data_IF_461450056962
#
_entry.id   IF_461450056962
#
_cell.length_a   1.000
_cell.length_b   1.000
_cell.length_c   1.000
_cell.angle_alpha   90.00
_cell.angle_beta   90.00
_cell.angle_gamma   90.00
#
_symmetry.space_group_name_H-M   'P 1'
#
loop_
_entity.id
_entity.type
_entity.pdbx_description
1 polymer ?
#
# COMPACT_ATOMS: atom_id res chain seq x y z
N UNK A 1 15.73 24.23 2.50
CA UNK A 1 14.99 24.23 3.41
C UNK A 1 14.60 22.95 3.67
N UNK A 2 14.97 22.03 4.43
CA UNK A 2 14.51 20.74 4.92
C UNK A 2 13.29 20.94 5.94
N UNK A 3 12.01 20.66 5.67
CA UNK A 3 11.48 20.53 6.17
C UNK A 3 12.00 19.37 8.07
N UNK A 4 11.80 19.77 8.92
CA UNK A 4 11.87 18.98 9.71
C UNK A 4 11.70 17.20 9.97
N UNK A 5 12.52 16.69 9.29
CA UNK A 5 11.95 15.00 9.05
C UNK A 5 11.11 14.37 10.13
N UNK A 6 10.17 13.53 9.45
CA UNK A 6 9.31 12.83 10.41
C UNK A 6 9.82 11.67 11.00
N UNK A 7 9.52 11.45 12.32
CA UNK A 7 9.51 9.99 12.79
C UNK A 7 8.20 9.52 13.11
N UNK A 8 8.32 8.55 12.54
CA UNK A 8 6.92 7.58 13.07
C UNK A 8 7.32 6.40 13.69
N UNK A 9 6.81 6.29 14.93
CA UNK A 9 6.76 4.91 15.65
C UNK A 9 5.34 4.22 15.98
N UNK A 10 5.77 2.84 15.14
CA UNK A 10 4.42 2.15 15.54
C UNK A 10 4.78 0.97 17.10
N UNK A 11 4.03 1.87 17.60
CA UNK A 11 4.14 1.11 19.02
C UNK A 11 2.36 0.52 19.79
N UNK A 12 2.66 -0.56 20.76
CA UNK A 12 1.77 -0.51 21.76
C UNK A 12 2.10 -1.18 22.81
N UNK A 13 1.75 -2.17 23.53
CA UNK A 13 2.15 -2.80 24.11
C UNK A 13 3.17 -3.15 24.37
N UNK A 14 4.81 -2.84 23.72
CA UNK A 14 6.04 -2.86 24.10
C UNK A 14 6.31 -1.58 25.15
N UNK A 15 5.87 -0.54 24.62
CA UNK A 15 6.58 0.71 24.91
C UNK A 15 5.41 1.97 25.09
N UNK A 16 5.42 2.42 26.01
CA UNK A 16 4.41 3.55 25.70
C UNK A 16 4.67 5.07 25.20
N UNK A 17 3.80 5.75 24.56
CA UNK A 17 3.99 7.17 23.97
C UNK A 17 4.85 8.00 25.17
N UNK A 18 4.66 7.98 26.37
CA UNK A 18 5.34 8.78 27.02
C UNK A 18 6.79 8.85 27.35
N UNK A 19 7.46 7.17 26.89
CA UNK A 19 8.41 7.00 26.93
C UNK A 19 9.33 7.15 25.69
N UNK A 20 8.28 7.03 24.89
CA UNK A 20 8.79 7.66 23.27
C UNK A 20 9.50 8.96 23.31
N UNK A 21 8.30 10.38 23.84
CA UNK A 21 8.27 11.10 24.05
C UNK A 21 9.32 11.68 24.52
N UNK A 22 9.43 10.93 25.65
CA UNK A 22 10.98 11.29 26.69
C UNK A 22 12.34 11.53 25.80
N UNK A 23 12.39 10.42 24.98
CA UNK A 23 13.48 10.66 24.10
C UNK A 23 13.21 11.38 22.82
N UNK A 24 12.10 11.20 22.07
CA UNK A 24 11.89 12.03 20.66
C UNK A 24 10.71 12.63 21.27
N UNK A 25 10.56 14.03 21.46
CA UNK A 25 9.49 14.82 21.73
C UNK A 25 8.90 14.70 20.83
N UNK A 26 8.78 15.02 19.48
CA UNK A 26 8.27 15.02 18.27
C UNK A 26 7.72 14.03 17.51
N UNK A 27 8.10 12.59 18.32
CA UNK A 27 7.80 11.45 17.09
C UNK A 27 5.83 11.46 16.97
N UNK A 28 5.75 10.88 15.83
CA UNK A 28 4.29 10.68 15.61
C UNK A 28 4.15 8.94 16.23
N UNK A 29 3.47 9.00 17.34
CA UNK A 29 3.31 7.45 17.95
C UNK A 29 1.73 7.01 17.46
N UNK A 30 2.16 5.89 16.69
CA UNK A 30 0.81 5.33 15.74
C UNK A 30 0.87 3.95 16.48
N UNK A 31 -0.53 2.94 16.02
CA UNK A 31 -1.10 1.93 16.40
C UNK A 31 -0.22 1.08 16.42
N UNK A 32 0.18 -0.80 16.80
CA UNK A 32 0.99 -1.36 16.22
C UNK A 32 0.59 -1.92 14.95
N UNK A 33 1.83 -1.89 14.19
CA UNK A 33 1.85 -1.78 12.44
C UNK A 33 0.68 -2.94 11.96
N UNK A 34 0.01 -3.03 10.81
CA UNK A 34 -0.41 -3.71 10.03
C UNK A 34 -0.27 -3.79 8.49
N UNK A 35 -0.78 -5.03 7.51
CA UNK A 35 -0.74 -4.89 6.40
C UNK A 35 -1.64 -3.68 5.82
N UNK A 36 -0.97 -2.95 4.91
CA UNK A 36 -1.06 -1.37 4.51
C UNK A 36 -0.68 -0.20 5.34
N UNK A 37 -0.80 -0.06 6.63
CA UNK A 37 -0.36 0.81 7.55
C UNK A 37 1.04 1.64 7.14
N UNK A 38 2.09 0.69 6.61
CA UNK A 38 3.47 1.50 6.07
C UNK A 38 3.12 2.56 5.17
N UNK A 39 2.41 2.03 4.06
CA UNK A 39 2.27 3.27 2.73
C UNK A 39 1.33 4.11 3.24
N UNK A 40 0.41 4.01 4.42
CA UNK A 40 -0.96 5.16 5.02
C UNK A 40 -0.06 6.40 5.31
N UNK A 41 1.09 6.05 6.12
CA UNK A 41 2.06 6.92 6.76
C UNK A 41 2.37 8.43 5.98
N UNK A 42 2.32 8.16 4.90
CA UNK A 42 2.66 9.48 3.74
C UNK A 42 4.21 9.19 3.90
N UNK A 43 5.52 9.09 4.24
CA UNK A 43 6.44 9.10 4.64
C UNK A 43 7.41 9.29 3.27
N UNK A 44 8.20 10.25 3.14
CA UNK A 44 8.83 10.71 1.94
C UNK A 44 10.79 10.01 2.42
N UNK A 45 11.76 10.57 1.17
CA UNK A 45 13.03 10.60 1.55
C UNK A 45 13.32 11.58 2.78
N UNK A 46 14.82 10.76 3.69
CA UNK A 46 14.12 11.58 4.93
C UNK A 46 13.62 11.46 5.74
N UNK A 47 12.91 10.48 6.13
CA UNK A 47 11.77 10.75 6.83
C UNK A 47 12.24 9.04 7.58
N UNK A 48 11.99 8.99 8.97
CA UNK A 48 12.08 7.82 9.52
C UNK A 48 10.70 7.14 10.19
N UNK A 49 10.76 5.77 9.95
CA UNK A 49 9.69 4.21 10.39
C UNK A 49 10.65 3.70 11.41
N UNK A 50 10.05 3.67 12.37
CA UNK A 50 10.89 3.30 13.53
C UNK A 50 9.23 1.68 14.07
N UNK A 51 9.90 0.45 13.29
CA UNK A 51 8.62 -0.43 14.05
C UNK A 51 8.75 -0.86 15.32
N UNK A 52 8.07 -0.64 16.07
CA UNK A 52 8.40 -1.60 17.82
C UNK A 52 7.14 -2.27 17.58
N UNK A 53 6.03 -2.00 17.61
CA UNK A 53 5.11 -3.42 17.66
C UNK A 53 4.32 -3.54 16.53
N UNK A 54 3.58 -4.69 15.91
CA UNK A 54 3.14 -4.89 14.94
C UNK A 54 2.24 -6.09 15.52
N UNK A 55 0.83 -5.91 14.28
CA UNK A 55 -0.19 -6.71 14.43
C UNK A 55 -0.19 -8.37 13.98
N UNK A 56 -0.24 -9.39 14.33
CA UNK A 56 -0.46 -10.68 13.36
C UNK A 56 -1.08 -11.27 14.20
N UNK A 57 -1.46 -12.56 13.16
CA UNK A 57 -2.71 -13.57 13.79
C UNK A 57 -4.23 -13.13 13.60
N UNK A 58 -4.70 -12.30 14.24
CA UNK A 58 -5.65 -11.68 13.96
C UNK A 58 -5.70 -10.57 12.53
N UNK A 59 -4.96 -9.83 12.37
CA UNK A 59 -4.88 -8.88 11.47
C UNK A 59 -3.74 -9.72 10.41
N UNK A 60 -3.39 -9.53 9.60
CA UNK A 60 -1.98 -9.75 8.40
C UNK A 60 -0.86 -8.84 8.79
N UNK A 61 0.00 -9.37 9.08
CA UNK A 61 1.36 -8.61 9.74
C UNK A 61 1.68 -7.46 7.76
N UNK A 62 2.01 -6.33 8.57
CA UNK A 62 3.33 -5.84 7.60
C UNK A 62 3.78 -6.56 6.65
N UNK A 63 4.12 -5.81 5.33
CA UNK A 63 4.58 -7.14 4.50
C UNK A 63 6.07 -6.59 4.09
N UNK A 64 6.74 -7.43 3.97
CA UNK A 64 8.14 -6.96 3.32
C UNK A 64 8.68 -6.49 1.83
N UNK A 65 7.38 -6.35 1.10
CA UNK A 65 7.43 -5.27 -0.45
C UNK A 65 6.79 -4.27 0.48
N UNK A 66 6.19 -4.11 1.47
CA UNK A 66 5.55 -2.37 2.12
C UNK A 66 6.48 -1.66 2.89
N UNK A 67 7.73 -2.60 3.02
CA UNK A 67 8.94 -1.57 3.96
C UNK A 67 10.54 -1.70 2.91
N UNK A 68 10.17 -2.49 1.72
CA UNK A 68 11.31 -2.18 0.75
C UNK A 68 11.01 -0.88 0.15
N UNK A 69 9.52 -0.76 -0.41
CA UNK A 69 9.13 0.29 -1.19
C UNK A 69 9.50 1.33 -0.28
N UNK A 70 9.03 1.41 0.57
CA UNK A 70 9.59 2.62 1.46
C UNK A 70 11.22 3.09 1.31
N UNK A 71 12.15 1.96 2.02
CA UNK A 71 13.49 2.13 1.82
C UNK A 71 13.99 2.28 0.66
N UNK A 72 13.43 1.98 -0.53
CA UNK A 72 13.75 2.14 -2.26
C UNK A 72 13.37 3.86 -2.70
N UNK A 73 12.35 4.66 -1.60
CA UNK A 73 11.76 6.28 -1.59
C UNK A 73 12.69 6.55 -0.84
N UNK A 74 13.79 5.98 -0.30
CA UNK A 74 14.94 6.88 0.54
C UNK A 74 14.35 7.13 2.25
N UNK A 75 13.17 6.31 2.58
CA UNK A 75 12.43 6.57 4.25
C UNK A 75 13.57 5.41 4.80
N UNK A 76 14.27 5.79 5.98
CA UNK A 76 14.93 5.14 6.78
C UNK A 76 14.04 4.18 7.93
N UNK A 77 14.12 2.83 7.73
CA UNK A 77 13.45 1.53 8.19
C UNK A 77 13.96 1.01 9.30
N UNK A 78 13.56 1.41 10.81
CA UNK A 78 14.20 0.84 11.85
C UNK A 78 13.08 -0.60 12.60
N UNK A 79 13.28 -1.42 12.79
CA UNK A 79 12.89 -2.65 14.22
C UNK A 79 14.21 -2.60 15.50
N UNK A 80 13.28 -3.26 16.18
CA UNK A 80 13.98 -3.36 16.88
C UNK A 80 13.31 -4.59 18.37
N UNK A 81 12.08 -4.63 18.29
CA UNK A 81 11.10 -5.60 19.51
C UNK A 81 10.08 -5.82 18.73
N UNK A 82 9.92 -7.15 18.78
CA UNK A 82 8.10 -7.19 18.26
C UNK A 82 8.07 -8.31 17.11
N UNK A 83 7.07 -7.67 16.45
CA UNK A 83 7.18 -7.97 14.69
C UNK A 83 8.14 -6.73 14.29
N UNK A 84 8.74 -5.74 14.85
CA UNK A 84 9.98 -4.97 14.33
C UNK A 84 10.99 -5.34 14.12
N UNK A 85 11.47 -6.42 14.83
CA UNK A 85 12.90 -7.04 15.24
C UNK A 85 12.89 -7.96 14.20
N UNK A 86 11.85 -8.78 14.08
CA UNK A 86 11.35 -10.23 12.98
C UNK A 86 11.52 -9.46 11.90
N UNK A 87 11.29 -7.94 11.48
CA UNK A 87 11.07 -7.82 9.75
C UNK A 87 12.66 -6.98 9.91
N UNK A 88 12.97 -6.63 10.57
CA UNK A 88 14.46 -5.72 10.78
C UNK A 88 15.33 -7.38 10.57
N UNK A 89 15.23 -8.09 11.37
CA UNK A 89 16.22 -9.53 10.50
C UNK A 89 16.25 -9.98 9.49
N UNK A 90 15.04 -10.04 8.62
CA UNK A 90 14.93 -10.49 7.37
C UNK A 90 14.67 -9.63 6.23
N UNK A 91 14.77 -7.88 6.97
CA UNK A 91 14.92 -7.07 5.76
C UNK A 91 16.57 -6.14 5.88
N UNK A 92 17.67 -6.93 6.96
CA UNK A 92 18.83 -6.33 6.93
C UNK A 92 20.17 -6.26 5.84
N UNK A 93 19.33 -7.38 5.45
CA UNK A 93 20.59 -7.82 3.72
C UNK A 93 20.36 -6.52 2.85
N UNK A 94 18.69 -5.74 2.63
CA UNK A 94 18.26 -4.84 1.92
C UNK A 94 18.06 -3.62 2.49
N UNK A 95 18.99 -3.10 3.85
CA UNK A 95 19.38 -2.16 4.43
C UNK A 95 18.23 -1.77 5.60
N UNK A 96 17.46 -2.15 5.56
CA UNK A 96 16.53 -2.43 7.11
C UNK A 96 17.82 -1.98 8.63
N UNK A 97 17.52 -1.48 9.35
CA UNK A 97 18.18 -1.12 10.76
C UNK A 97 17.40 -1.98 11.65
N UNK A 98 18.30 -2.60 12.04
CA UNK A 98 18.00 -3.60 13.60
C UNK A 98 18.70 -2.86 14.46
N UNK A 99 18.12 -3.15 15.71
CA UNK A 99 18.60 -2.97 17.05
C UNK A 99 17.77 -3.70 18.23
N UNK A 100 18.95 -3.87 19.08
CA UNK A 100 18.64 -5.34 20.66
C UNK A 100 18.65 -6.23 19.89
N UNK A 101 18.45 -7.14 21.75
CA UNK A 101 18.68 -8.35 21.58
C UNK A 101 17.27 -9.34 21.03
N UNK A 102 16.50 -8.65 20.91
CA UNK A 102 15.45 -9.90 19.43
C UNK A 102 15.53 -9.83 18.06
N UNK A 103 16.26 -8.35 18.09
CA UNK A 103 16.73 -8.45 16.52
C UNK A 103 17.95 -9.25 15.91
N UNK A 104 19.23 -9.19 17.25
CA UNK A 104 20.13 -9.78 17.17
C UNK A 104 20.00 -11.21 17.26
N UNK A 105 19.04 -11.91 17.94
CA UNK A 105 18.78 -12.98 18.24
C UNK A 105 18.03 -13.68 16.76
N UNK A 106 17.16 -13.41 16.03
CA UNK A 106 16.52 -13.40 14.84
C UNK A 106 18.06 -13.22 13.64
N UNK A 107 18.44 -12.15 13.57
CA UNK A 107 19.70 -11.94 12.77
C UNK A 107 20.51 -13.26 12.61
N UNK A 108 20.75 -13.77 14.21
CA UNK A 108 21.89 -14.73 14.16
C UNK A 108 21.36 -16.05 14.43
N UNK A 109 20.29 -16.35 14.55
CA UNK A 109 19.25 -17.80 14.64
C UNK A 109 19.36 -18.23 16.06
N UNK A 110 19.76 -17.00 16.82
CA UNK A 110 19.49 -17.68 18.13
C UNK A 110 18.17 -18.08 18.53
N UNK A 111 17.62 -17.29 17.77
CA UNK A 111 15.39 -17.73 17.92
C UNK A 111 14.82 -17.60 16.69
N UNK A 112 14.02 -18.44 16.14
CA UNK A 112 13.91 -18.50 14.84
C UNK A 112 12.45 -19.13 15.13
N UNK A 113 11.69 -18.80 16.04
CA UNK A 113 9.53 -19.02 15.85
C UNK A 113 9.22 -17.89 16.05
N UNK A 114 8.45 -17.30 15.11
CA UNK A 114 7.22 -16.32 14.96
C UNK A 114 6.95 -15.91 16.25
N UNK A 115 6.57 -16.32 16.93
CA UNK A 115 5.80 -16.52 18.10
C UNK A 115 6.72 -16.53 19.34
N UNK A 116 8.30 -16.14 19.19
CA UNK A 116 9.09 -15.73 20.58
C UNK A 116 8.38 -14.56 21.08
N UNK A 117 8.07 -13.46 20.04
CA UNK A 117 7.52 -11.98 20.20
C UNK A 117 6.24 -11.79 20.41
N UNK A 118 5.39 -12.76 20.71
CA UNK A 118 4.04 -13.30 20.53
C UNK A 118 3.85 -12.70 22.15
N UNK A 119 2.62 -12.12 22.33
CA UNK A 119 2.24 -11.58 23.37
C UNK A 119 0.74 -11.31 23.54
N UNK A 120 -0.02 -11.81 25.13
CA UNK A 120 -1.76 -11.51 24.94
C UNK A 120 -1.72 -10.03 25.27
N UNK A 121 -2.23 -9.39 25.35
CA UNK A 121 -2.74 -8.24 25.92
C UNK A 121 -3.99 -7.23 25.11
N UNK A 122 -4.24 -6.83 26.57
CA UNK A 122 -5.89 -5.89 26.49
C UNK A 122 -5.52 -5.17 24.65
N UNK A 123 -7.06 -4.01 25.21
CA UNK A 123 -7.06 -3.07 24.14
C UNK A 123 -6.67 -1.75 23.98
N UNK A 124 -6.32 -0.88 23.14
CA UNK A 124 -5.64 0.06 22.81
C UNK A 124 -5.75 1.16 24.30
N UNK A 125 -7.69 1.03 24.09
CA UNK A 125 -8.20 1.84 25.22
C UNK A 125 -7.55 1.96 26.98
N UNK A 126 -7.37 1.00 26.86
CA UNK A 126 -6.95 -0.03 28.47
C UNK A 126 -5.54 0.44 28.13
N UNK A 127 -4.83 1.16 27.41
CA UNK A 127 -3.32 1.16 27.40
C UNK A 127 -2.73 0.26 27.65
N UNK A 128 -3.13 -1.35 26.78
CA UNK A 128 -2.72 -2.46 26.53
C UNK A 128 -1.77 -3.42 27.16
N UNK A 129 -2.92 -3.67 28.41
CA UNK A 129 -2.71 -4.54 29.56
C UNK A 129 -1.77 -5.71 29.20
N UNK A 130 -0.98 -6.18 29.55
CA UNK A 130 0.02 -7.54 29.00
C UNK A 130 -0.43 -8.79 30.01
N UNK A 131 -1.45 -10.00 29.30
CA UNK A 131 -2.38 -10.66 30.33
C UNK A 131 -0.86 -12.03 30.65
N UNK A 132 -0.38 -12.42 29.14
CA UNK A 132 0.67 -13.26 28.60
C UNK A 132 1.92 -12.79 28.01
N UNK A 133 3.16 -12.75 28.72
CA UNK A 133 4.36 -12.32 27.83
C UNK A 133 5.17 -13.10 26.86
N UNK A 134 5.76 -12.64 26.29
CA UNK A 134 6.53 -12.64 24.80
C UNK A 134 7.66 -13.58 25.59
N UNK A 135 8.15 -14.91 24.96
CA UNK A 135 8.76 -15.88 25.00
C UNK A 135 10.04 -15.36 25.50
N UNK A 136 10.59 -14.39 24.19
CA UNK A 136 12.11 -13.63 24.96
C UNK A 136 11.98 -13.06 26.43
N UNK A 137 11.12 -12.12 26.44
CA UNK A 137 10.79 -11.78 27.66
C UNK A 137 10.84 -12.89 29.46
N UNK A 138 10.05 -14.23 28.84
CA UNK A 138 10.47 -14.91 30.05
C UNK A 138 11.96 -15.96 29.69
N UNK A 139 12.71 -15.44 28.88
CA UNK A 139 13.92 -16.12 28.53
C UNK A 139 15.12 -15.99 29.03
N UNK A 140 14.93 -14.27 28.97
CA UNK A 140 15.46 -13.24 29.97
C UNK A 140 14.89 -13.42 31.88
N UNK A 141 13.98 -13.20 31.64
CA UNK A 141 13.60 -13.68 33.24
C UNK A 141 14.15 -14.72 33.81
N UNK A 142 14.22 -16.13 32.96
CA UNK A 142 14.56 -17.49 33.82
C UNK A 142 15.96 -16.90 33.67
N UNK A 143 16.50 -16.32 32.78
CA UNK A 143 18.62 -16.32 33.21
C UNK A 143 18.78 -15.44 34.07
N UNK A 144 18.21 -14.18 34.21
CA UNK A 144 18.36 -13.42 35.67
C UNK A 144 18.00 -14.22 36.49
N UNK A 145 16.69 -15.44 36.98
CA UNK A 145 16.38 -15.95 37.75
C UNK A 145 17.65 -16.74 37.96
N UNK A 146 18.46 -17.67 37.38
CA UNK A 146 19.68 -18.62 37.25
C UNK A 146 20.93 -17.93 37.80
N UNK A 147 21.12 -16.87 37.17
CA UNK A 147 22.54 -15.54 37.77
C UNK A 147 21.95 -15.43 39.08
N UNK A 148 20.51 -15.30 39.92
CA UNK A 148 20.43 -14.68 40.79
C UNK A 148 20.14 -15.91 41.91
N UNK A 149 20.62 -16.90 41.47
CA UNK A 149 20.20 -18.42 42.27
C UNK A 149 19.17 -18.81 42.57
N UNK A 150 17.93 -18.18 42.08
CA UNK A 150 16.51 -18.46 42.59
C UNK A 150 15.85 -19.65 41.80
N UNK A 151 16.77 -20.29 40.43
CA UNK A 151 16.38 -21.28 39.94
C UNK A 151 17.69 -22.09 39.51
N UNK A 152 17.69 -23.29 39.25
CA UNK A 152 19.02 -23.91 39.09
C UNK A 152 19.11 -24.47 37.22
N UNK A 153 20.09 -24.21 36.45
CA UNK A 153 20.26 -24.35 35.47
C UNK A 153 18.92 -25.21 34.41
N UNK A 154 19.52 -26.51 35.03
CA UNK A 154 18.36 -27.53 34.55
C UNK A 154 16.64 -27.66 34.42
N UNK A 155 16.91 -26.79 35.79
CA UNK A 155 15.17 -26.09 35.60
C UNK A 155 15.03 -25.26 34.62
N UNK A 156 15.68 -24.31 34.14
CA UNK A 156 15.69 -23.17 33.62
C UNK A 156 15.35 -23.29 32.26
N UNK A 157 16.55 -24.85 31.51
CA UNK A 157 16.03 -25.85 30.39
C UNK A 157 14.80 -26.07 29.87
N UNK A 158 14.62 -27.12 30.99
CA UNK A 158 13.50 -27.43 30.71
C UNK A 158 12.34 -26.64 31.15
N UNK A 159 12.34 -25.69 31.67
CA UNK A 159 11.26 -24.49 31.62
C UNK A 159 10.79 -23.75 30.34
N UNK A 160 12.27 -22.94 29.46
CA UNK A 160 12.27 -22.70 28.19
C UNK A 160 11.98 -23.55 27.02
N UNK A 161 11.65 -24.80 26.90
CA UNK A 161 11.82 -25.99 26.50
C UNK A 161 9.79 -26.44 26.83
N UNK A 162 9.20 -26.00 27.54
CA UNK A 162 7.76 -26.37 27.66
C UNK A 162 7.58 -25.24 27.26
N UNK A 163 7.94 -23.91 27.34
CA UNK A 163 7.21 -22.65 26.97
C UNK A 163 7.62 -22.42 25.44
N UNK A 164 8.35 -23.26 24.93
CA UNK A 164 8.56 -23.20 23.32
C UNK A 164 7.14 -23.87 22.37
N UNK A 165 7.00 -24.98 23.39
CA UNK A 165 6.13 -26.02 23.07
C UNK A 165 4.50 -25.64 23.46
N UNK A 166 4.53 -24.78 24.11
CA UNK A 166 3.15 -24.15 24.56
C UNK A 166 2.98 -23.19 23.90
N UNK A 167 1.75 -23.16 23.36
CA UNK A 167 1.09 -21.71 22.52
C UNK A 167 0.69 -20.62 23.25
N UNK A 168 1.40 -19.52 22.92
CA UNK A 168 2.01 -18.20 22.79
C UNK A 168 1.06 -17.76 23.80
N UNK A 169 -0.33 -18.01 23.51
CA UNK A 169 -1.96 -17.47 24.10
C UNK A 169 -1.90 -17.84 25.73
N UNK A 170 -0.82 -18.88 26.09
CA UNK A 170 -1.35 -20.00 27.31
C UNK A 170 0.25 -19.46 28.12
N UNK A 171 0.83 -19.06 27.94
CA UNK A 171 2.29 -18.91 28.16
C UNK A 171 2.32 -18.17 29.82
N UNK A 172 1.68 -18.51 30.53
CA UNK A 172 1.72 -18.22 32.33
C UNK A 172 2.54 -18.95 33.01
N UNK A 173 3.18 -18.29 33.75
CA UNK A 173 4.27 -18.93 34.60
C UNK A 173 3.54 -19.79 35.36
N UNK A 174 2.45 -20.03 35.97
CA UNK A 174 1.45 -20.90 36.88
C UNK A 174 1.21 -22.15 35.97
N UNK A 175 1.14 -22.16 34.90
CA UNK A 175 0.64 -23.42 33.64
C UNK A 175 2.52 -23.60 33.05
N UNK A 176 3.21 -22.80 33.04
CA UNK A 176 4.99 -23.49 32.83
C UNK A 176 5.24 -23.96 33.22
N UNK A 177 5.19 -23.93 35.00
CA UNK A 177 5.65 -24.28 35.82
C UNK A 177 5.28 -25.73 36.30
N UNK A 178 3.65 -26.02 36.26
CA UNK A 178 3.15 -26.84 36.14
C UNK A 178 3.12 -28.14 35.56
N UNK A 179 3.68 -27.39 33.98
CA UNK A 179 3.73 -28.46 32.92
C UNK A 179 5.04 -28.92 33.04
N UNK A 180 6.07 -28.23 33.84
CA UNK A 180 7.30 -28.39 33.78
C UNK A 180 7.72 -29.54 35.27
N UNK A 181 6.53 -29.68 36.03
CA UNK A 181 6.52 -30.53 37.03
C UNK A 181 7.57 -29.96 38.01
N UNK A 182 7.33 -28.78 38.57
CA UNK A 182 8.25 -28.29 39.01
C UNK A 182 7.47 -28.07 40.75
N UNK A 183 7.86 -28.43 41.69
CA UNK A 183 7.39 -28.57 43.05
C UNK A 183 7.37 -27.12 43.62
N UNK A 184 6.22 -26.62 44.40
CA UNK A 184 5.95 -25.36 45.19
C UNK A 184 5.59 -24.01 43.69
N UNK A 185 5.41 -24.56 42.62
CA UNK A 185 5.12 -23.53 41.19
C UNK A 185 4.53 -22.45 41.49
N UNK A 186 3.76 -21.95 42.37
CA UNK A 186 2.81 -20.95 42.62
C UNK A 186 3.22 -19.35 43.65
N UNK A 187 4.58 -20.35 44.38
CA UNK A 187 5.52 -18.92 45.03
C UNK A 187 6.55 -18.86 44.11
N UNK A 188 7.05 -19.83 43.22
CA UNK A 188 8.37 -19.41 42.34
C UNK A 188 7.53 -18.12 40.95
N UNK A 189 6.30 -18.86 40.96
CA UNK A 189 5.46 -18.16 39.80
C UNK A 189 5.42 -16.71 39.85
N UNK A 190 5.14 -15.88 41.72
CA UNK A 190 4.75 -15.19 41.60
C UNK A 190 6.45 -14.65 41.84
N UNK A 191 7.53 -15.37 42.19
CA UNK A 191 8.89 -14.73 42.32
C UNK A 191 9.32 -13.82 41.17
N UNK A 192 9.28 -15.30 39.81
CA UNK A 192 9.28 -15.12 38.31
C UNK A 192 8.77 -13.65 38.00
N UNK A 193 7.48 -13.45 38.13
CA UNK A 193 6.78 -12.80 38.05
C UNK A 193 7.26 -11.25 38.26
N UNK A 194 8.14 -11.14 39.65
CA UNK A 194 8.33 -10.10 40.55
C UNK A 194 10.17 -9.56 39.42
N UNK A 195 10.52 -10.80 39.30
CA UNK A 195 11.67 -10.50 38.24
C UNK A 195 11.85 -10.21 36.87
N UNK A 196 10.57 -10.24 36.40
CA UNK A 196 10.20 -9.78 35.16
C UNK A 196 11.19 -8.76 34.27
N UNK A 197 12.12 -9.77 33.42
CA UNK A 197 12.54 -8.66 32.76
C UNK A 197 11.87 -8.40 31.41
N UNK A 198 11.95 -6.86 30.92
CA UNK A 198 11.41 -6.84 29.72
C UNK A 198 12.32 -5.88 28.76
N UNK A 199 12.84 -7.38 27.61
CA UNK A 199 14.19 -6.81 27.09
C UNK A 199 13.11 -6.26 26.09
N UNK A 200 12.22 -6.98 25.78
CA UNK A 200 11.26 -5.83 24.60
C UNK A 200 11.02 -4.24 24.86
N UNK A 201 11.05 -3.78 25.98
CA UNK A 201 10.53 -2.45 26.16
C UNK A 201 12.10 -1.77 25.98
N UNK A 202 13.06 -2.80 26.51
CA UNK A 202 14.48 -2.35 27.03
C UNK A 202 14.74 -2.02 25.11
N UNK A 203 15.09 -3.14 24.15
CA UNK A 203 15.32 -3.11 23.26
C UNK A 203 14.24 -1.63 22.25
N UNK A 204 13.16 -1.50 22.73
CA UNK A 204 12.71 -0.21 22.14
C UNK A 204 13.13 1.18 22.10
N UNK A 205 13.59 1.36 23.73
CA UNK A 205 14.19 2.59 24.04
C UNK A 205 15.66 2.84 23.47
N UNK A 206 16.42 1.09 23.38
CA UNK A 206 17.52 1.07 22.63
C UNK A 206 17.73 2.00 21.06
N UNK A 207 16.56 1.46 20.52
CA UNK A 207 16.30 1.47 18.85
C UNK A 207 15.85 3.29 19.01
N UNK A 208 14.75 3.80 19.91
CA UNK A 208 14.76 5.31 19.77
C UNK A 208 16.44 6.29 20.31
N UNK A 209 17.10 5.76 20.74
CA UNK A 209 18.22 6.27 20.99
C UNK A 209 19.25 6.25 19.56
N UNK A 210 19.49 5.22 19.12
CA UNK A 210 20.25 5.15 18.12
C UNK A 210 19.23 5.56 16.69
N UNK A 211 18.07 5.69 16.65
CA UNK A 211 17.56 6.84 15.38
C UNK A 211 17.84 7.92 16.15
N UNK A 212 18.02 8.65 16.89
CA UNK A 212 18.50 10.01 17.35
C UNK A 212 19.86 10.19 17.25
N UNK A 213 20.58 8.83 17.62
CA UNK A 213 22.34 9.23 17.24
C UNK A 213 22.62 9.18 15.83
N UNK A 214 21.71 8.53 15.20
CA UNK A 214 22.54 7.54 13.78
C UNK A 214 22.15 8.64 12.62
N UNK A 215 23.32 9.25 11.62
CA UNK A 215 22.95 9.52 10.29
C UNK A 215 21.23 9.16 9.60
N UNK A 216 20.54 10.56 9.56
CA UNK A 216 19.70 10.73 8.84
C UNK A 216 19.70 9.96 7.48
N UNK A 217 20.54 9.83 6.35
CA UNK A 217 21.35 9.47 5.20
C UNK A 217 21.80 8.12 5.48
N UNK A 218 20.88 6.95 5.20
CA UNK A 218 21.19 5.49 5.23
C UNK A 218 21.79 5.55 3.58
N UNK A 219 22.70 5.25 3.31
CA UNK A 219 22.84 4.41 1.70
C UNK A 219 22.16 3.63 1.47
N UNK A 220 20.82 3.79 0.48
CA UNK A 220 19.89 2.69 0.08
C UNK A 220 21.03 2.10 -0.43
N UNK A 221 20.65 0.72 -0.07
CA UNK A 221 20.99 -0.15 -0.76
C UNK A 221 20.53 -0.75 -1.94
N UNK A 222 20.67 -1.30 -3.15
CA UNK A 222 19.76 -1.46 -3.93
C UNK A 222 18.94 -2.64 -3.88
N UNK A 223 17.42 -2.54 -3.22
CA UNK A 223 16.84 -3.23 -3.08
C UNK A 223 16.27 -3.96 -4.31
N UNK A 224 15.33 -5.16 -4.38
CA UNK A 224 15.02 -5.79 -5.28
C UNK A 224 13.47 -4.71 -6.02
N UNK A 225 14.18 -4.75 -7.79
CA UNK A 225 13.25 -3.78 -7.84
C UNK A 225 11.44 -4.29 -7.95
N UNK A 226 11.08 -2.78 -7.85
CA UNK A 226 9.82 -2.54 -7.74
C UNK A 226 9.11 -3.62 -8.28
N UNK A 227 7.60 -4.08 -7.67
CA UNK A 227 6.77 -5.49 -8.36
C UNK A 227 5.53 -4.37 -8.89
N UNK A 228 4.72 -5.20 -9.67
CA UNK A 228 3.41 -4.71 -10.01
C UNK A 228 2.55 -4.80 -8.73
N UNK A 229 2.77 -5.61 -7.14
CA UNK A 229 1.91 -5.24 -6.13
C UNK A 229 2.24 -4.13 -5.50
N UNK A 230 3.90 -3.98 -5.24
CA UNK A 230 4.18 -2.33 -4.97
C UNK A 230 3.54 -1.25 -5.60
N UNK A 231 3.14 -1.14 -6.40
CA UNK A 231 2.48 -0.02 -7.04
C UNK A 231 1.22 -0.15 -6.68
N UNK A 232 0.32 -1.04 -6.72
CA UNK A 232 -1.17 -1.34 -6.44
C UNK A 232 -1.70 -0.76 -5.03
N UNK A 233 -0.14 -1.51 -4.20
CA UNK A 233 -0.63 -1.56 -2.63
C UNK A 233 0.00 0.26 -2.26
N UNK A 234 0.62 0.99 -2.90
CA UNK A 234 0.92 2.41 -3.16
C UNK A 234 -0.44 3.14 -3.15
N UNK A 235 -0.66 2.64 -4.17
CA UNK A 235 -1.90 3.53 -4.79
C UNK A 235 -3.15 3.23 -3.81
N UNK A 236 -3.72 1.98 -3.91
CA UNK A 236 -4.81 1.55 -2.84
C UNK A 236 -4.43 2.36 -1.21
N UNK A 237 -3.50 2.82 -0.50
CA UNK A 237 -3.36 3.62 0.42
C UNK A 237 -2.06 4.07 0.76
N UNK A 238 -2.07 4.91 -0.25
CA UNK A 238 -2.08 6.61 -0.65
C UNK A 238 -2.48 7.43 0.87
N UNK A 239 -1.69 7.84 1.35
CA UNK A 239 -2.64 8.63 2.28
C UNK A 239 -3.42 10.30 1.85
N UNK A 240 -4.75 10.03 2.12
CA UNK A 240 -5.68 10.58 1.69
C UNK A 240 -5.56 12.26 1.68
N UNK A 241 -6.22 13.10 0.73
CA UNK A 241 -6.20 14.55 1.07
C UNK A 241 -7.74 15.06 2.00
N UNK A 242 -7.39 15.69 2.58
CA UNK A 242 -9.23 15.90 3.77
C UNK A 242 -9.31 16.89 2.68
N UNK A 243 -10.70 17.16 2.41
CA UNK A 243 -11.53 18.13 2.17
C UNK A 243 -12.92 18.51 2.35
N UNK A 244 -13.04 19.66 2.59
CA UNK A 244 -14.43 20.37 3.29
C UNK A 244 -15.27 19.79 2.40
N UNK A 245 -16.42 18.86 2.92
CA UNK A 245 -17.68 19.03 1.99
C UNK A 245 -18.69 20.98 1.86
N UNK A 246 -18.01 21.14 2.81
CA UNK A 246 -19.04 22.93 2.65
C UNK A 246 -18.06 23.82 3.29
N UNK A 247 -18.05 24.80 2.46
CA UNK A 247 -16.89 25.56 3.16
C UNK A 247 -17.27 26.33 4.90
N UNK A 248 -16.42 26.40 5.89
CA UNK A 248 -16.62 26.06 7.01
C UNK A 248 -17.19 25.08 7.73
N UNK A 249 -17.62 23.88 7.49
CA UNK A 249 -18.42 22.89 8.03
C UNK A 249 -16.76 22.22 8.27
N UNK A 250 -17.49 21.23 9.89
CA UNK A 250 -16.78 20.55 10.44
C UNK A 250 -16.81 19.36 9.76
N UNK A 251 -17.50 18.84 8.11
CA UNK A 251 -17.98 17.87 7.68
C UNK A 251 -16.65 17.82 6.75
N UNK A 252 -15.74 16.64 7.08
CA UNK A 252 -14.51 16.61 6.02
C UNK A 252 -14.38 15.13 5.33
N UNK A 253 -14.00 14.94 4.29
CA UNK A 253 -14.07 13.68 3.57
C UNK A 253 -12.58 13.93 3.17
N UNK A 254 -12.18 12.32 3.32
CA UNK A 254 -10.81 11.87 2.93
C UNK A 254 -11.04 11.52 1.50
N UNK A 255 -10.17 11.99 0.54
CA UNK A 255 -9.79 11.73 -1.14
C UNK A 255 -8.82 11.33 -1.83
N UNK A 256 -8.82 10.15 -1.77
CA UNK A 256 -7.69 9.70 -2.91
C UNK A 256 -7.24 10.22 -4.32
N UNK A 257 -6.37 10.23 -5.14
CA UNK A 257 -5.85 10.98 -6.46
C UNK A 257 -7.14 9.36 -7.07
N UNK A 258 -6.96 8.21 -6.78
CA UNK A 258 -7.84 7.27 -7.51
C UNK A 258 -9.02 7.07 -7.26
N UNK A 259 -9.75 8.35 -6.35
CA UNK A 259 -10.84 8.18 -6.46
C UNK A 259 -11.89 9.80 -7.53
N UNK A 260 -10.62 10.79 -7.31
CA UNK A 260 -10.70 11.55 -8.48
C UNK A 260 -10.44 10.91 -9.97
N UNK A 261 -9.77 10.19 -10.18
CA UNK A 261 -9.49 9.76 -11.33
C UNK A 261 -10.96 8.73 -12.18
N UNK A 262 -11.46 7.96 -10.80
CA UNK A 262 -12.50 6.91 -10.39
C UNK A 262 -13.84 7.98 -10.82
N UNK A 263 -13.81 8.94 -10.51
CA UNK A 263 -14.95 10.19 -11.04
C UNK A 263 -14.83 10.71 -12.05
N UNK A 264 -13.68 10.81 -12.46
CA UNK A 264 -13.60 11.37 -14.11
C UNK A 264 -13.77 10.52 -15.13
N UNK A 265 -13.41 9.42 -14.75
CA UNK A 265 -13.73 7.68 -15.64
C UNK A 265 -15.32 7.79 -15.93
N UNK A 266 -15.94 7.71 -14.84
CA UNK A 266 -17.30 7.60 -14.79
C UNK A 266 -18.71 8.12 -15.16
N UNK A 267 -18.02 9.75 -15.32
CA UNK A 267 -18.43 11.23 -15.55
C UNK A 267 -17.79 12.24 -16.90
N UNK A 268 -16.81 11.07 -17.32
CA UNK A 268 -16.41 11.50 -18.72
C UNK A 268 -17.31 11.65 -19.78
N UNK A 269 -17.49 12.64 -20.06
CA UNK A 269 -17.81 13.06 -22.07
C UNK A 269 -17.13 12.42 -23.56
N UNK A 270 -15.84 12.64 -23.23
CA UNK A 270 -14.76 12.55 -24.02
C UNK A 270 -13.90 11.05 -23.47
N UNK A 271 -12.95 10.71 -24.64
CA UNK A 271 -11.77 9.76 -24.60
C UNK A 271 -10.97 10.18 -23.94
N UNK A 272 -10.39 10.71 -23.13
CA UNK A 272 -9.88 11.40 -21.90
C UNK A 272 -8.37 10.55 -21.72
N UNK A 273 -8.68 9.18 -21.30
CA UNK A 273 -7.79 8.35 -21.58
C UNK A 273 -6.72 7.61 -22.94
N UNK A 274 -7.22 8.50 -23.74
CA UNK A 274 -6.69 7.68 -24.88
C UNK A 274 -5.09 8.24 -25.03
N UNK A 275 -4.91 9.69 -25.05
CA UNK A 275 -3.74 10.08 -25.53
C UNK A 275 -2.83 9.49 -24.14
N UNK A 276 -2.73 9.44 -22.85
CA UNK A 276 -2.29 8.71 -21.45
C UNK A 276 -1.94 7.85 -21.96
N UNK A 277 -3.33 6.82 -22.89
CA UNK A 277 -2.67 5.46 -22.28
C UNK A 277 -1.17 5.08 -23.91
N UNK A 278 -1.60 6.07 -24.56
CA UNK A 278 -0.92 6.21 -25.96
C UNK A 278 0.86 6.31 -25.39
N UNK A 279 1.05 7.43 -24.75
CA UNK A 279 2.24 8.05 -24.22
C UNK A 279 2.86 7.21 -23.15
N UNK A 280 1.51 5.93 -22.59
CA UNK A 280 2.07 4.89 -21.60
C UNK A 280 3.19 3.62 -22.50
N UNK A 281 2.37 3.92 -24.35
CA UNK A 281 2.42 2.79 -24.77
C UNK A 281 3.62 3.09 -25.53
N UNK A 282 4.30 4.56 -25.99
CA UNK A 282 5.52 4.94 -26.21
C UNK A 282 6.61 4.88 -25.63
N UNK A 283 6.63 4.95 -24.06
CA UNK A 283 7.12 4.84 -23.20
C UNK A 283 7.71 3.28 -22.99
N UNK A 284 6.87 2.62 -23.14
CA UNK A 284 6.79 0.93 -23.72
C UNK A 284 7.68 0.75 -24.64
N UNK A 285 7.44 1.39 -25.91
CA UNK A 285 8.33 0.84 -27.47
C UNK A 285 9.78 1.38 -26.77
N UNK A 286 10.06 2.75 -26.31
CA UNK A 286 11.14 3.29 -25.86
C UNK A 286 12.16 2.14 -24.85
N UNK A 287 11.44 1.50 -24.19
CA UNK A 287 11.91 0.68 -22.73
C UNK A 287 12.56 -0.23 -23.56
N UNK A 288 11.65 -0.95 -24.56
CA UNK A 288 11.92 -1.80 -25.43
C UNK A 288 12.89 -1.79 -26.31
N UNK A 289 13.10 -0.93 -27.31
CA UNK A 289 14.36 -0.59 -27.89
C UNK A 289 15.33 -0.01 -27.25
N UNK A 290 14.98 0.57 -26.29
CA UNK A 290 16.94 1.45 -25.55
C UNK A 290 16.72 0.65 -23.86
N UNK A 291 17.17 -0.65 -23.75
CA UNK A 291 16.71 -0.73 -22.53
C UNK A 291 18.03 -0.18 -21.26
N UNK A 292 17.88 -0.22 -20.47
CA UNK A 292 18.36 0.43 -19.19
C UNK A 292 18.06 2.15 -19.42
N UNK A 293 17.33 2.56 -20.29
CA UNK A 293 17.23 4.36 -20.19
C UNK A 293 16.23 4.68 -19.29
N UNK A 294 16.68 5.86 -17.95
CA UNK A 294 15.77 6.27 -17.10
C UNK A 294 15.32 7.19 -17.57
N UNK A 295 14.30 7.34 -17.01
CA UNK A 295 13.18 8.75 -17.33
C UNK A 295 11.68 8.19 -16.90
N UNK A 296 10.65 9.50 -16.93
CA UNK A 296 9.39 9.29 -16.41
C UNK A 296 8.71 9.06 -17.73
N UNK A 297 7.14 8.30 -17.86
CA UNK A 297 6.75 7.92 -18.84
C UNK A 297 6.42 9.45 -20.11
N UNK A 298 6.57 10.74 -19.76
CA UNK A 298 6.48 12.05 -20.40
C UNK A 298 7.82 11.46 -21.15
N UNK A 299 8.84 11.55 -20.51
CA UNK A 299 10.45 11.82 -21.01
C UNK A 299 10.98 10.80 -22.01
N UNK A 300 9.89 9.75 -21.99
CA UNK A 300 10.41 8.32 -22.75
C UNK A 300 9.24 8.74 -23.99
N UNK A 301 8.13 8.88 -23.83
CA UNK A 301 7.07 8.96 -25.09
C UNK A 301 8.02 9.96 -25.58
N UNK A 302 8.30 11.65 -25.21
CA UNK A 302 8.68 12.58 -25.89
C UNK A 302 9.93 11.83 -26.93
N UNK A 303 10.97 11.55 -26.31
CA UNK A 303 11.99 10.87 -27.47
C UNK A 303 11.65 10.23 -27.97
N UNK A 304 10.19 9.17 -28.15
CA UNK A 304 9.57 8.11 -28.79
C UNK A 304 9.05 9.06 -29.80
N UNK A 305 8.52 10.03 -29.80
CA UNK A 305 7.89 10.83 -30.34
C UNK A 305 8.50 11.04 -31.89
N UNK A 306 10.19 12.30 -31.00
CA UNK A 306 11.38 12.77 -31.54
C UNK A 306 11.88 11.32 -32.69
N UNK A 307 11.86 10.49 -32.22
CA UNK A 307 12.62 9.55 -33.64
C UNK A 307 11.41 9.37 -34.78
N UNK A 308 9.84 9.72 -34.78
CA UNK A 308 9.28 9.14 -36.07
C UNK A 308 9.26 10.17 -36.70
N UNK A 309 9.48 11.52 -36.61
CA UNK A 309 10.03 13.30 -37.16
C UNK A 309 8.95 13.87 -37.03
N UNK A 310 8.32 15.14 -37.89
CA UNK A 310 7.62 16.05 -37.97
C UNK A 310 6.37 15.47 -37.96
N UNK A 311 5.26 15.96 -37.03
CA UNK A 311 3.99 15.56 -37.72
C UNK A 311 2.80 15.75 -36.52
N UNK A 312 1.62 15.98 -36.23
CA UNK A 312 1.07 16.15 -35.06
C UNK A 312 0.98 14.77 -33.71
N UNK A 313 1.39 15.89 -33.00
CA UNK A 313 2.09 14.90 -31.49
C UNK A 313 1.13 13.27 -31.40
N UNK A 314 -0.57 13.64 -31.84
CA UNK A 314 -0.95 12.24 -31.52
C UNK A 314 -0.74 11.12 -32.58
N UNK A 315 -0.47 11.61 -33.80
CA UNK A 315 -0.59 10.76 -34.93
C UNK A 315 0.94 10.13 -34.78
N UNK A 316 2.04 11.02 -34.55
CA UNK A 316 2.95 10.08 -33.81
C UNK A 316 3.32 9.29 -33.21
N UNK A 317 2.20 9.38 -32.41
CA UNK A 317 1.97 8.49 -31.08
C UNK A 317 1.21 7.38 -31.33
N UNK A 318 0.20 7.45 -32.20
CA UNK A 318 -0.85 6.59 -32.40
C UNK A 318 0.36 5.40 -33.73
N UNK A 319 1.60 5.76 -34.45
CA UNK A 319 2.57 5.42 -35.17
C UNK A 319 3.46 4.37 -34.24
N UNK A 320 3.81 5.13 -33.22
CA UNK A 320 4.22 4.49 -32.24
C UNK A 320 3.49 3.10 -31.67
N UNK A 321 2.63 3.44 -31.00
CA UNK A 321 1.80 2.15 -30.81
C UNK A 321 1.47 1.05 -31.71
N UNK A 322 1.81 1.37 -33.24
CA UNK A 322 1.91 0.37 -34.01
C UNK A 322 2.78 -0.63 -34.59
N UNK A 323 4.31 0.41 -34.10
CA UNK A 323 5.36 -0.58 -34.11
C UNK A 323 5.50 -1.21 -32.80
N UNK A 324 4.96 -0.88 -31.97
CA UNK A 324 5.20 -1.14 -30.22
C UNK A 324 4.62 -2.60 -30.32
N UNK A 325 3.17 -2.84 -31.34
CA UNK A 325 2.58 -3.75 -31.46
C UNK A 325 2.81 -4.66 -32.53
N UNK A 326 3.97 -4.29 -33.55
CA UNK A 326 5.40 -4.86 -34.31
C UNK A 326 6.35 -5.53 -33.69
N UNK A 327 6.71 -4.84 -32.73
CA UNK A 327 7.95 -5.34 -32.09
C UNK A 327 8.12 -6.23 -30.84
N UNK A 328 6.60 -6.06 -30.32
CA UNK A 328 6.72 -6.85 -28.85
C UNK A 328 5.58 -8.62 -29.86
N UNK A 329 5.27 -8.42 -30.92
CA UNK A 329 4.78 -10.02 -31.55
C UNK A 329 3.14 -9.70 -31.14
N UNK A 330 2.64 -8.74 -31.09
CA UNK A 330 1.56 -8.66 -30.71
C UNK A 330 0.43 -8.65 -32.14
N UNK A 331 0.91 -8.10 -33.06
CA UNK A 331 0.49 -8.46 -34.50
C UNK A 331 1.88 -8.60 -35.32
N UNK A 332 1.88 -9.13 -36.68
CA UNK A 332 2.25 -9.16 -37.43
C UNK A 332 1.96 -7.95 -38.83
N UNK A 333 2.66 -8.66 -39.75
CA UNK A 333 2.55 -7.66 -41.06
C UNK A 333 1.04 -7.94 -41.66
N UNK A 334 0.06 -8.67 -40.78
CA UNK A 334 -1.31 -8.44 -41.13
C UNK A 334 -1.95 -8.08 -40.13
N UNK A 335 -1.56 -7.14 -39.10
CA UNK A 335 -1.94 -6.58 -38.10
C UNK A 335 -2.98 -7.33 -37.24
N UNK A 336 -4.03 -6.88 -36.62
CA UNK A 336 -4.92 -7.55 -35.81
C UNK A 336 -6.23 -9.04 -36.53
N UNK A 337 -6.16 -9.45 -36.25
CA UNK A 337 -7.51 -10.54 -36.67
C UNK A 337 -8.89 -10.35 -36.43
N UNK A 338 -9.46 -10.16 -37.77
CA UNK A 338 -11.03 -9.80 -37.58
C UNK A 338 -11.58 -10.11 -36.38
N UNK A 339 -11.78 -11.05 -35.78
CA UNK A 339 -12.86 -11.29 -34.48
C UNK A 339 -12.35 -10.12 -33.81
N UNK A 340 -10.80 -10.38 -33.36
CA UNK A 340 -10.29 -9.34 -32.18
C UNK A 340 -10.77 -7.61 -32.37
N UNK A 341 -10.64 -7.14 -33.97
CA UNK A 341 -10.99 -5.82 -34.26
C UNK A 341 -12.47 -5.92 -34.14
N UNK A 342 -13.10 -6.82 -34.29
CA UNK A 342 -14.85 -7.11 -34.34
C UNK A 342 -14.92 -6.68 -32.36
N UNK A 343 -14.45 -7.39 -32.02
CA UNK A 343 -15.04 -7.42 -30.48
C UNK A 343 -14.24 -6.18 -29.80
N UNK A 344 -13.11 -5.38 -29.90
CA UNK A 344 -12.89 -4.27 -30.05
C UNK A 344 -13.09 -2.68 -30.43
N UNK A 345 -13.23 -2.89 -31.34
CA UNK A 345 -13.79 -1.46 -32.56
C UNK A 345 -15.02 -1.36 -32.02
N UNK A 346 -15.90 -0.28 -32.25
CA UNK A 346 -16.98 0.23 -32.93
C UNK A 346 -17.82 -0.01 -33.79
N UNK A 347 -18.73 0.08 -34.32
CA UNK A 347 -18.72 0.20 -36.18
C UNK A 347 -18.60 1.76 -36.59
N UNK A 348 -18.49 2.73 -36.12
CA UNK A 348 -18.05 3.76 -36.19
C UNK A 348 -16.92 3.91 -36.85
N UNK A 349 -16.20 3.04 -35.74
CA UNK A 349 -14.57 2.99 -35.48
C UNK A 349 -14.01 2.43 -36.43
N UNK A 350 -14.72 0.93 -37.26
CA UNK A 350 -14.64 0.08 -38.16
C UNK A 350 -14.55 0.99 -39.73
N UNK A 351 -15.61 2.07 -39.60
CA UNK A 351 -15.99 2.59 -40.82
C UNK A 351 -14.94 3.87 -41.27
N UNK A 352 -14.35 4.36 -39.91
CA UNK A 352 -14.12 5.63 -39.82
C UNK A 352 -12.10 4.91 -40.29
N UNK A 353 -11.91 3.74 -39.71
CA UNK A 353 -10.43 3.61 -40.03
C UNK A 353 -10.33 2.86 -41.49
N UNK A 354 -11.17 2.24 -41.63
CA UNK A 354 -11.00 1.30 -42.80
C UNK A 354 -9.76 0.35 -42.44
N UNK A 355 -8.70 0.34 -43.01
CA UNK A 355 -7.80 -0.42 -43.47
C UNK A 355 -6.46 0.36 -42.83
N UNK A 356 -6.28 1.60 -42.26
CA UNK A 356 -5.53 2.31 -41.72
C UNK A 356 -5.07 1.40 -40.68
N UNK A 357 -3.77 0.56 -41.01
CA UNK A 357 -3.38 -0.18 -39.95
C UNK A 357 -2.64 0.39 -38.83
N UNK A 358 -2.27 1.95 -38.55
CA UNK A 358 -1.90 2.69 -37.49
C UNK A 358 -2.70 3.12 -36.83
N UNK A 359 -4.00 3.82 -37.41
CA UNK A 359 -5.33 3.59 -35.92
C UNK A 359 -5.83 2.59 -35.40
N UNK A 360 -6.47 1.70 -36.35
CA UNK A 360 -6.19 0.15 -35.77
C UNK A 360 -5.73 0.19 -34.97
N UNK A 361 -4.49 -0.62 -35.07
CA UNK A 361 -3.23 -0.89 -34.02
C UNK A 361 -3.08 0.11 -33.18
N UNK A 362 -3.14 1.49 -32.94
CA UNK A 362 -3.49 2.38 -32.20
C UNK A 362 -4.75 2.21 -31.03
N UNK A 363 -5.56 1.86 -31.46
CA UNK A 363 -7.16 1.93 -30.78
C UNK A 363 -6.94 0.54 -30.08
N UNK A 364 -6.30 -0.78 -30.71
CA UNK A 364 -6.36 -2.11 -30.08
C UNK A 364 -5.66 -1.72 -28.38
N UNK A 365 -4.36 -1.20 -29.44
CA UNK A 365 -3.37 -1.96 -28.32
C UNK A 365 -3.20 -0.57 -26.69
N UNK A 366 -4.09 0.08 -27.01
CA UNK A 366 -4.70 1.28 -25.70
C UNK A 366 -5.79 0.52 -25.23
N UNK A 367 -6.62 -0.24 -25.57
CA UNK A 367 -7.71 -1.11 -25.27
C UNK A 367 -7.08 -2.42 -24.49
N UNK A 368 -6.23 -3.15 -25.18
CA UNK A 368 -6.21 -4.55 -24.71
C UNK A 368 -4.93 -5.00 -24.11
N UNK A 369 -4.11 -3.91 -23.50
CA UNK A 369 -2.35 -3.76 -23.25
C UNK A 369 -3.29 -3.11 -21.77
N UNK A 370 -3.69 -2.91 -21.91
CA UNK A 370 -4.58 -2.27 -19.86
C UNK A 370 -5.54 -3.00 -19.51
N UNK A 371 -6.02 -4.01 -20.31
CA UNK A 371 -6.63 -5.11 -19.85
C UNK A 371 -5.91 -6.30 -19.24
N UNK A 372 -4.59 -6.52 -19.37
CA UNK A 372 -3.60 -7.35 -18.64
C UNK A 372 -3.41 -6.51 -17.37
N UNK A 373 -2.87 -7.20 -16.10
CA UNK A 373 -3.07 -6.53 -14.90
C UNK A 373 -1.73 -5.93 -14.48
N UNK A 374 -0.85 -5.53 -15.83
CA UNK A 374 -0.03 -4.40 -15.34
C UNK A 374 -0.60 -3.15 -15.19
N UNK A 375 -0.37 -2.66 -14.04
CA UNK A 375 -0.29 -0.98 -13.87
C UNK A 375 0.57 0.38 -13.77
N UNK A 376 1.39 0.25 -14.79
CA UNK A 376 2.04 1.28 -15.54
C UNK A 376 1.08 2.21 -15.87
N UNK A 377 -0.04 1.94 -16.44
CA UNK A 377 -1.03 2.86 -16.92
C UNK A 377 -1.34 3.64 -15.78
N UNK A 378 -1.68 3.27 -14.73
CA UNK A 378 -2.97 4.22 -13.77
C UNK A 378 -1.69 4.94 -13.28
N UNK A 379 -0.26 4.48 -12.92
CA UNK A 379 0.53 5.22 -12.54
C UNK A 379 1.04 6.79 -13.30
N UNK A 380 0.60 6.61 -14.46
CA UNK A 380 1.19 7.72 -15.59
C UNK A 380 0.04 8.75 -15.31
N UNK A 381 -0.89 8.10 -15.40
CA UNK A 381 -2.76 8.68 -15.02
C UNK A 381 -2.59 9.80 -13.83
N UNK A 382 -2.31 9.21 -13.14
CA UNK A 382 -2.05 9.91 -11.44
C UNK A 382 -0.96 11.10 -11.63
N UNK A 383 0.20 10.48 -12.14
CA UNK A 383 1.55 11.54 -12.27
C UNK A 383 0.46 12.78 -13.26
N UNK A 384 0.00 12.65 -14.18
CA UNK A 384 -0.63 13.50 -15.08
C UNK A 384 -1.81 14.42 -14.16
N UNK A 385 -2.42 13.62 -13.45
CA UNK A 385 -3.68 14.28 -12.35
C UNK A 385 -3.28 15.20 -11.58
N UNK A 386 -2.33 14.53 -10.68
CA UNK A 386 -1.20 15.62 -10.04
C UNK A 386 -0.61 16.90 -10.43
N UNK A 387 -0.21 16.90 -11.65
CA UNK A 387 -0.06 17.61 -12.30
C UNK A 387 -1.20 18.70 -12.88
N UNK A 388 -2.31 18.44 -13.07
CA UNK A 388 -3.28 19.45 -13.47
C UNK A 388 -4.07 20.12 -12.92
N UNK A 389 -3.64 20.86 -13.05
CA UNK A 389 -4.15 22.42 -12.17
C UNK A 389 -6.18 22.49 -11.74
N UNK A 390 -6.42 21.56 -12.72
CA UNK A 390 -8.12 21.33 -11.98
C UNK A 390 -8.31 20.07 -11.14
N UNK A 391 -6.79 20.16 -10.79
CA UNK A 391 -6.91 18.97 -9.49
C UNK A 391 -8.08 19.36 -8.34
N UNK A 392 -8.20 20.41 -7.44
CA UNK A 392 -8.84 20.70 -6.59
C UNK A 392 -10.19 20.62 -6.49
N UNK A 393 -10.35 21.64 -8.12
CA UNK A 393 -12.04 21.35 -8.06
C UNK A 393 -12.24 19.98 -8.60
N UNK A 394 -11.57 18.57 -9.05
CA UNK A 394 -11.93 17.64 -8.99
C UNK A 394 -12.01 16.68 -8.04
N UNK A 395 -11.40 17.16 -6.93
CA UNK A 395 -10.82 16.64 -5.80
C UNK A 395 -12.70 16.76 -4.55
N UNK A 396 -12.70 18.25 -5.07
CA UNK A 396 -14.18 18.92 -3.96
C UNK A 396 -15.43 18.35 -5.12
N UNK A 397 -15.62 18.01 -6.43
CA UNK A 397 -16.23 17.28 -6.48
C UNK A 397 -16.56 16.08 -6.10
N UNK A 398 -15.30 15.09 -6.49
CA UNK A 398 -15.41 13.59 -5.95
C UNK A 398 -15.74 13.74 -4.12
N UNK A 399 -15.34 14.94 -3.22
CA UNK A 399 -15.83 15.01 -2.10
C UNK A 399 -17.20 14.97 -1.59
N UNK A 400 -18.03 15.96 -2.46
CA UNK A 400 -19.49 16.17 -2.46
C UNK A 400 -20.16 14.74 -2.64
N UNK A 401 -19.92 14.19 -3.67
CA UNK A 401 -20.32 13.11 -4.19
C UNK A 401 -19.82 11.69 -2.99
N UNK A 402 -18.66 11.91 -2.64
CA UNK A 402 -18.74 10.34 -1.62
C UNK A 402 -19.08 10.84 -0.07
N UNK A 403 -19.60 12.24 0.09
CA UNK A 403 -19.96 12.60 1.30
C UNK A 403 -21.88 12.25 1.48
N UNK A 404 -22.38 11.93 0.36
CA UNK A 404 -23.31 11.49 -0.04
C UNK A 404 -23.94 10.26 0.13
N UNK A 405 -23.23 9.08 -0.09
CA UNK A 405 -22.41 8.30 0.30
C UNK A 405 -22.68 7.64 1.39
N UNK A 406 -21.48 8.40 2.20
CA UNK A 406 -21.51 8.27 3.92
C UNK A 406 -22.48 9.09 4.72
N UNK A 407 -23.08 9.98 4.31
CA UNK A 407 -24.93 10.58 4.74
C UNK A 407 -25.75 9.38 4.65
N UNK A 408 -25.73 8.90 3.48
CA UNK A 408 -26.96 7.54 3.25
C UNK A 408 -26.32 6.49 4.28
N UNK A 409 -25.01 5.80 4.14
CA UNK A 409 -24.49 5.05 5.11
C UNK A 409 -25.19 5.16 6.98
N UNK A 410 -25.07 6.19 7.22
CA UNK A 410 -25.28 6.91 8.44
C UNK A 410 -26.72 6.68 8.61
N UNK A 411 -27.46 7.08 7.21
CA UNK A 411 -28.83 7.01 7.95
C UNK A 411 -29.44 5.38 7.42
N UNK A 412 -28.60 4.66 7.05
CA UNK A 412 -29.40 2.97 6.89
C UNK A 412 -28.23 2.26 6.69
N UNK A 413 -27.51 2.26 7.77
CA UNK A 413 -26.66 1.43 8.09
C UNK A 413 -26.73 0.02 8.00
N UNK A 414 -27.85 -0.56 7.37
CA UNK A 414 -28.24 -2.28 6.84
C UNK A 414 -28.01 -2.12 5.65
N UNK A 415 -28.15 -1.02 4.43
CA UNK A 415 -27.53 -1.03 3.59
C UNK A 415 -26.36 -0.91 2.90
N UNK A 416 -25.64 -1.96 2.37
CA UNK A 416 -24.27 -2.36 1.89
C UNK A 416 -23.95 -1.50 0.41
N UNK A 417 -24.06 0.26 1.14
CA UNK A 417 -23.68 0.84 -0.25
C UNK A 417 -22.31 0.63 -1.07
N UNK A 418 -21.18 -0.32 -0.34
CA UNK A 418 -19.67 -0.46 -0.58
C UNK A 418 -20.00 -1.70 -2.18
N UNK A 419 -20.87 -2.34 -1.85
CA UNK A 419 -21.08 -3.41 -2.98
C UNK A 419 -22.19 -3.33 -3.61
N UNK A 420 -22.66 -2.46 -4.40
CA UNK A 420 -24.35 -2.54 -5.20
C UNK A 420 -24.41 -3.62 -5.92
N UNK A 421 -25.50 -4.39 -6.14
CA UNK A 421 -25.56 -4.97 -7.04
C UNK A 421 -25.17 -4.76 -8.74
N UNK A 422 -24.16 -5.32 -9.41
CA UNK A 422 -23.35 -5.54 -10.55
C UNK A 422 -24.19 -4.99 -11.92
N UNK A 423 -25.67 -5.65 -11.88
CA UNK A 423 -26.24 -5.57 -13.04
C UNK A 423 -27.25 -3.87 -12.62
N UNK A 424 -27.46 -3.83 -11.30
CA UNK A 424 -28.05 -2.39 -11.41
C UNK A 424 -27.18 -1.07 -11.76
N UNK A 425 -25.69 -1.37 -11.14
CA UNK A 425 -24.62 -0.10 -11.42
C UNK A 425 -24.76 -0.37 -12.99
N UNK A 426 -24.75 -1.51 -13.93
CA UNK A 426 -24.47 -1.15 -15.56
C UNK A 426 -26.04 -0.53 -15.91
N UNK A 427 -26.68 -0.86 -15.23
CA UNK A 427 -28.12 -0.49 -15.80
C UNK A 427 -28.44 1.35 -15.74
N UNK A 428 -27.92 1.63 -14.00
CA UNK A 428 -27.74 2.88 -14.01
C UNK A 428 -26.18 3.74 -14.78
N UNK A 429 -25.24 3.30 -14.44
CA UNK A 429 -24.39 4.20 -16.09
C UNK A 429 -24.48 4.22 -17.34
N UNK A 430 -25.26 3.28 -17.33
CA UNK A 430 -25.80 2.73 -19.28
C UNK A 430 -27.27 4.12 -19.68
N UNK A 431 -27.98 4.40 -18.29
CA UNK A 431 -28.70 5.25 -19.07
C UNK A 431 -28.18 6.82 -18.75
N UNK A 432 -27.32 6.78 -18.13
CA UNK A 432 -26.80 7.78 -17.72
C UNK A 432 -25.62 8.94 -19.12
N UNK A 433 -24.50 7.42 -19.34
CA UNK A 433 -23.68 7.68 -20.75
C UNK A 433 -24.93 7.37 -22.05
N UNK A 434 -26.07 7.03 -21.64
CA UNK A 434 -26.74 7.11 -23.08
C UNK A 434 -26.34 5.31 -23.86
N UNK A 435 -25.75 4.89 -23.41
CA UNK A 435 -25.19 3.34 -24.05
C UNK A 435 -25.48 2.39 -23.27
N UNK A 436 -24.91 1.29 -23.65
CA UNK A 436 -24.55 0.17 -22.80
C UNK A 436 -23.10 0.23 -22.15
N UNK A 437 -23.25 -0.39 -21.20
CA UNK A 437 -21.78 -0.19 -19.91
C UNK A 437 -21.38 -2.13 -20.68
N UNK A 438 -20.67 -1.37 -21.81
CA UNK A 438 -19.44 -3.11 -22.59
C UNK A 438 -18.09 -2.88 -21.74
N UNK A 439 -17.44 -3.66 -22.86
CA UNK A 439 -15.98 -3.74 -22.65
C UNK A 439 -15.30 -2.04 -23.72
N UNK A 440 -15.72 -1.93 -24.49
CA UNK A 440 -15.64 -0.86 -25.29
C UNK A 440 -15.61 0.76 -24.29
N UNK A 441 -17.28 0.77 -23.77
CA UNK A 441 -17.72 1.88 -23.22
C UNK A 441 -16.45 2.21 -22.08
N UNK A 442 -16.50 1.31 -21.48
CA UNK A 442 -15.83 1.27 -19.75
C UNK A 442 -13.92 1.47 -20.26
N UNK A 443 -13.74 1.02 -21.38
CA UNK A 443 -11.94 1.28 -21.44
C UNK A 443 -12.02 3.05 -22.55
N UNK A 444 -12.95 3.41 -23.14
CA UNK A 444 -13.34 4.61 -23.87
C UNK A 444 -12.76 5.77 -22.56
N UNK A 445 -13.58 5.21 -21.21
CA UNK A 445 -13.51 5.80 -19.94
C UNK A 445 -12.09 5.95 -19.11
N UNK A 446 -11.66 4.90 -19.57
CA UNK A 446 -10.15 4.24 -18.92
C UNK A 446 -10.35 3.61 -17.58
N UNK A 447 -11.61 2.76 -18.10
CA UNK A 447 -11.86 1.66 -17.00
C UNK A 447 -11.70 0.53 -17.25
N UNK A 448 -10.34 -0.34 -17.23
CA UNK A 448 -9.68 -1.32 -18.01
C UNK A 448 -10.41 -2.69 -17.96
N UNK A 449 -11.37 -2.88 -17.01
CA UNK A 449 -11.83 -3.99 -16.20
C UNK A 449 -13.57 -3.41 -15.90
N UNK A 450 -14.15 -4.71 -16.25
CA UNK A 450 -15.30 -4.68 -15.27
C UNK A 450 -15.20 -4.44 -13.68
N UNK A 451 -14.10 -4.75 -13.05
CA UNK A 451 -13.40 -4.53 -11.57
C UNK A 451 -13.42 -3.40 -12.02
N UNK A 452 -12.51 -2.55 -12.07
CA UNK A 452 -12.33 -0.94 -12.50
C UNK A 452 -13.51 -0.42 -12.62
N UNK A 453 -14.23 -0.89 -13.69
CA UNK A 453 -15.52 -0.02 -13.70
C UNK A 453 -16.76 -0.37 -12.15
N UNK A 454 -16.66 -1.54 -11.55
CA UNK A 454 -17.29 -1.87 -10.72
C UNK A 454 -16.99 -1.08 -9.21
N UNK A 455 -15.30 -0.98 -9.38
CA UNK A 455 -14.71 -0.25 -7.74
C UNK A 455 -15.44 0.95 -8.19
N UNK A 456 -15.14 2.04 -9.17
CA UNK A 456 -15.29 3.40 -9.56
C UNK A 456 -17.04 3.77 -9.64
N UNK A 457 -17.63 3.16 -10.09
CA UNK A 457 -18.90 3.13 -10.02
C UNK A 457 -19.65 2.80 -9.01
N UNK A 458 -19.19 1.92 -7.50
CA UNK A 458 -19.59 1.86 -6.50
C UNK A 458 -19.75 2.71 -5.46
N UNK A 459 -18.27 3.77 -5.88
CA UNK A 459 -18.24 4.67 -4.86
C UNK A 459 -19.03 6.16 -5.20
N UNK A 460 -18.91 6.27 -6.77
CA UNK A 460 -20.57 7.37 -6.65
C UNK A 460 -21.76 6.95 -7.11
N UNK A 461 -22.25 5.82 -7.05
CA UNK A 461 -23.65 5.16 -7.25
C UNK A 461 -24.70 6.00 -6.33
N UNK A 462 -24.44 6.08 -5.40
CA UNK A 462 -26.08 6.84 -4.55
C UNK A 462 -25.67 8.72 -5.30
N UNK A 463 -24.87 9.42 -5.62
CA UNK A 463 -24.58 10.49 -6.62
C UNK A 463 -25.15 10.34 -7.83
N UNK A 464 -24.82 9.15 -8.60
CA UNK A 464 -25.22 8.80 -9.66
C UNK A 464 -26.92 8.48 -9.65
N UNK A 465 -27.34 8.09 -9.00
CA UNK A 465 -28.22 7.63 -8.54
C UNK A 465 -29.78 9.03 -8.39
N UNK A 466 -29.12 10.16 -7.62
CA UNK A 466 -29.91 10.99 -7.42
C UNK A 466 -29.26 12.09 -8.30
N UNK A 467 -28.95 12.12 -9.41
CA UNK A 467 -28.59 12.66 -10.57
C UNK A 467 -27.51 13.78 -9.89
N UNK A 468 -26.64 14.03 -9.35
CA UNK A 468 -25.95 14.47 -8.66
C UNK A 468 -24.43 14.83 -9.04
N UNK A 469 -24.04 13.74 -10.13
CA UNK A 469 -22.77 13.58 -10.78
C UNK A 469 -23.10 14.72 -11.61
N UNK A 470 -21.98 15.22 -12.53
CA UNK A 470 -21.46 16.02 -13.45
C UNK A 470 -21.45 15.38 -14.47
N UNK A 471 -22.22 16.07 -16.16
CA UNK A 471 -20.93 15.49 -16.78
C UNK A 471 -19.54 16.48 -17.00
N UNK A 472 -18.44 15.36 -17.28
CA UNK A 472 -17.16 16.41 -17.65
C UNK A 472 -16.53 16.15 -19.09
N UNK A 473 -16.35 17.21 -19.28
CA UNK A 473 -15.18 16.72 -20.23
C UNK A 473 -13.53 16.87 -20.00
N UNK A 474 -12.52 15.82 -20.05
CA UNK A 474 -11.78 16.03 -18.95
C UNK A 474 -10.08 16.27 -19.79
N UNK A 475 -10.81 16.58 -21.58
CA UNK A 475 -9.83 16.87 -22.49
C UNK A 475 -8.58 16.07 -22.22
N UNK A 476 -7.19 16.50 -22.10
CA UNK A 476 -5.83 16.60 -21.94
C UNK A 476 -5.19 16.76 -20.91
N UNK A 477 -5.18 15.40 -19.52
CA UNK A 477 -4.51 15.41 -18.94
C UNK A 477 -3.51 15.91 -18.50
N UNK A 478 -3.34 16.58 -17.27
CA UNK A 478 -1.98 17.76 -16.66
C UNK A 478 -1.16 18.66 -18.20
N UNK A 479 -2.33 18.85 -19.15
CA UNK A 479 -2.15 19.99 -20.12
C UNK A 479 -1.77 21.49 -20.03
#
# INVERSE_FOLDING_TARGET
>A
MTADARVVVTAGPTIGAEDIHAVIPHAEVVPPISFGDALRYGLRSGDTLLIVDGLFFQSASVRHKELLTLMDDGVRVVGSSSMGALRAAELHPFGMEGYGWVFEGYRDGIIDADDEVGMVHGDPEDGYPVFVDALVNIRQTVSQAVESGVLPSATAEQLIETARRTPFTQRTWNRLLESAGVPESRTLARQLKAMRVDIKHADAVLALREVIRGPRNVAVRPGPPPTVWSERWRQRWAPPTPVEVTPGSSDVVDILDVDVLSLLSVCATDRWAYRPALEQVAAWYWNLTHPGDQGSVRDRASRAIDSVGEGENERALETIAHHYAMASGIIDASGFPEDVRAHWLTDEERRRFGDDPISVSARLTTRTLFFTRSLPAIQHFLELLRADPRLPDWRTMAAHALARRDELARQKPNLNLRRPDPTQLKRLFGMRWGTEVDHVEIAQRGLMTNDAFYNAASLFAVAAADDQLPSIQVGILGG
#
